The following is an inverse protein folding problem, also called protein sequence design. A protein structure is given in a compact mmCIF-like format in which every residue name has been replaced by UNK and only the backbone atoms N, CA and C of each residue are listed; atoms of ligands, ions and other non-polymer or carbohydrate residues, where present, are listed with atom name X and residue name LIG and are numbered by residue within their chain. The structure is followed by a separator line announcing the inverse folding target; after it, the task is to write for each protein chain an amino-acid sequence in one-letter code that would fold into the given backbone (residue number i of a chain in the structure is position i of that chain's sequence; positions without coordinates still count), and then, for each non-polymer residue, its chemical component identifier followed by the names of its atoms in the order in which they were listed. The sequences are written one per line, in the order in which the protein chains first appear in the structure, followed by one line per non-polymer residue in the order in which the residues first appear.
data_IF_393116527789
#
_entry.id   IF_393116527789
#
_cell.length_a   1.000
_cell.length_b   1.000
_cell.length_c   1.000
_cell.angle_alpha   90.00
_cell.angle_beta   90.00
_cell.angle_gamma   90.00
#
_symmetry.space_group_name_H-M   'P 1'
#
loop_
_entity.id
_entity.type
_entity.pdbx_description
1 polymer ?
#
# COMPACT_ATOMS: atom_id res chain seq x y z
N UNK A 1 55.54 9.98 -0.05
CA UNK A 1 55.78 10.26 -1.66
C UNK A 1 55.83 8.66 -2.42
N UNK A 2 55.16 8.03 -2.55
CA UNK A 2 55.03 7.11 -3.60
C UNK A 2 53.99 7.00 -4.28
N UNK A 3 53.58 7.35 -5.38
CA UNK A 3 51.74 6.96 -6.02
C UNK A 3 52.22 5.70 -6.89
N UNK A 4 50.86 5.16 -6.24
CA UNK A 4 50.56 3.75 -6.85
C UNK A 4 49.15 3.88 -7.40
N UNK A 5 48.86 4.23 -8.44
CA UNK A 5 47.41 4.46 -8.96
C UNK A 5 47.09 3.22 -10.25
N UNK A 6 45.67 2.68 -10.01
CA UNK A 6 44.70 1.79 -10.49
C UNK A 6 45.46 0.48 -10.51
N UNK A 7 45.02 -0.27 -10.74
CA UNK A 7 43.37 -0.70 -11.24
C UNK A 7 42.16 -2.40 -10.96
N UNK A 8 41.31 -2.38 -10.34
CA UNK A 8 40.27 -3.39 -9.92
C UNK A 8 39.99 -3.40 -8.98
N UNK A 9 39.34 -2.33 -8.18
CA UNK A 9 38.65 -2.37 -7.19
C UNK A 9 37.58 -3.44 -7.25
N UNK A 10 38.10 -4.84 -6.78
CA UNK A 10 37.11 -6.54 -6.21
C UNK A 10 36.92 -5.72 -4.90
N UNK A 11 35.52 -5.04 -5.25
CA UNK A 11 34.59 -4.73 -3.73
C UNK A 11 34.23 -6.17 -3.08
N UNK A 12 35.18 -6.54 -2.03
CA UNK A 12 35.22 -7.87 -1.52
C UNK A 12 34.21 -7.05 -0.38
N UNK A 13 33.12 -6.94 -0.94
CA UNK A 13 32.07 -6.64 0.75
C UNK A 13 32.25 -7.80 1.69
N UNK A 14 33.18 -7.49 2.28
CA UNK A 14 32.68 -8.13 4.03
C UNK A 14 31.07 -7.74 4.31
N UNK A 15 30.38 -8.16 4.21
CA UNK A 15 29.30 -8.48 4.91
C UNK A 15 29.51 -8.58 5.92
N UNK A 16 29.29 -7.95 6.88
CA UNK A 16 29.46 -8.38 8.42
C UNK A 16 27.68 -8.18 8.65
N UNK A 17 27.47 -9.70 8.92
CA UNK A 17 26.08 -10.20 9.19
C UNK A 17 26.34 -9.56 10.93
N UNK A 18 26.22 -8.19 10.84
CA UNK A 18 25.23 -8.02 12.54
C UNK A 18 24.49 -8.55 12.60
N UNK A 19 24.34 -9.85 13.12
CA UNK A 19 23.24 -10.31 13.44
C UNK A 19 22.29 -9.65 14.08
N UNK A 20 21.22 -9.20 13.87
CA UNK A 20 20.51 -8.11 14.23
C UNK A 20 19.65 -9.01 15.13
N UNK A 21 19.89 -8.47 16.69
CA UNK A 21 19.40 -8.93 17.91
C UNK A 21 18.10 -8.69 17.71
N UNK A 22 17.41 -10.28 18.33
CA UNK A 22 16.22 -10.48 18.27
C UNK A 22 15.19 -9.09 18.92
N UNK A 23 15.61 -7.91 18.49
CA UNK A 23 14.26 -7.23 18.64
C UNK A 23 12.87 -7.81 18.22
N UNK A 24 11.96 -8.63 18.83
CA UNK A 24 10.65 -9.00 18.25
C UNK A 24 9.95 -7.16 18.13
N UNK A 25 9.32 -6.86 17.32
CA UNK A 25 8.62 -5.82 17.13
C UNK A 25 7.54 -6.37 18.30
N UNK A 26 7.18 -5.27 18.98
CA UNK A 26 5.72 -5.04 19.72
C UNK A 26 4.55 -4.68 19.00
N UNK A 27 4.76 -3.56 18.29
CA UNK A 27 4.18 -2.75 17.30
C UNK A 27 4.28 -2.44 15.78
N UNK A 28 3.60 -1.66 14.93
CA UNK A 28 4.05 -1.48 13.91
C UNK A 28 2.83 -0.53 13.65
N UNK A 29 3.35 0.42 12.92
CA UNK A 29 2.58 1.89 12.57
C UNK A 29 3.07 2.53 10.91
N UNK A 30 2.10 2.08 10.04
CA UNK A 30 2.71 2.29 8.41
C UNK A 30 1.38 3.75 7.91
N UNK A 31 1.84 4.14 6.79
CA UNK A 31 0.05 5.27 6.65
C UNK A 31 0.81 5.06 4.84
N UNK A 32 -0.54 5.08 4.34
CA UNK A 32 -0.20 5.16 2.92
C UNK A 32 -1.41 6.82 2.26
N UNK A 33 -1.21 7.39 1.44
CA UNK A 33 -1.96 8.11 0.68
C UNK A 33 -1.58 8.00 -0.74
N UNK A 34 -2.72 7.96 -1.57
CA UNK A 34 -3.16 8.11 -2.48
C UNK A 34 -3.79 9.05 -3.18
N UNK A 35 -3.39 10.14 -4.17
CA UNK A 35 -4.32 10.97 -4.66
C UNK A 35 -4.12 10.21 -6.15
N UNK A 36 -5.65 10.50 -7.21
CA UNK A 36 -5.84 9.55 -8.30
C UNK A 36 -6.36 11.15 -9.38
N UNK A 37 -5.66 12.30 -9.96
CA UNK A 37 -6.47 12.75 -10.78
C UNK A 37 -6.74 12.13 -12.21
N UNK A 38 -8.14 12.45 -12.77
CA UNK A 38 -8.38 12.07 -13.60
C UNK A 38 -9.19 12.53 -14.59
N UNK A 39 -8.70 13.08 -16.18
CA UNK A 39 -9.46 13.60 -16.87
C UNK A 39 -9.74 13.52 -18.09
N UNK A 40 -10.53 14.42 -18.93
CA UNK A 40 -10.33 13.96 -20.38
C UNK A 40 -10.78 15.90 -21.25
N UNK A 41 -10.52 15.88 -22.31
CA UNK A 41 -10.70 16.75 -22.86
C UNK A 41 -12.01 16.77 -23.72
N UNK A 42 -12.40 18.07 -24.11
CA UNK A 42 -14.10 18.16 -24.42
C UNK A 42 -14.16 16.86 -26.17
N UNK A 43 -14.95 16.15 -26.18
CA UNK A 43 -15.57 15.77 -27.24
C UNK A 43 -16.53 15.63 -27.71
N UNK A 44 -16.79 15.42 -29.17
CA UNK A 44 -18.22 15.47 -29.91
C UNK A 44 -19.42 13.99 -29.13
N UNK A 45 -20.45 14.29 -28.76
CA UNK A 45 -21.43 13.43 -28.29
C UNK A 45 -22.41 13.58 -28.77
N UNK A 46 -22.83 12.89 -29.99
CA UNK A 46 -24.52 13.22 -30.74
C UNK A 46 -25.82 13.01 -30.22
N UNK A 47 -25.72 12.00 -28.83
CA UNK A 47 -26.54 11.65 -27.93
C UNK A 47 -25.65 11.73 -26.35
N UNK A 48 -26.37 12.71 -25.49
CA UNK A 48 -26.13 12.00 -24.15
C UNK A 48 -27.07 12.14 -22.54
N UNK A 49 -26.88 11.41 -22.02
CA UNK A 49 -28.15 11.06 -21.09
C UNK A 49 -27.56 10.83 -19.32
N UNK A 50 -28.50 10.71 -18.83
CA UNK A 50 -28.21 10.32 -17.41
C UNK A 50 -27.00 9.20 -17.08
N UNK A 51 -26.73 8.71 -17.22
CA UNK A 51 -25.69 7.26 -17.52
C UNK A 51 -24.73 7.34 -18.67
N UNK A 52 -24.29 8.65 -19.38
CA UNK A 52 -23.41 8.83 -19.99
C UNK A 52 -21.85 10.02 -19.26
N UNK A 53 -20.79 9.74 -20.05
CA UNK A 53 -19.88 10.60 -19.81
C UNK A 53 -20.09 11.89 -20.08
N UNK A 54 -19.86 12.86 -19.64
CA UNK A 54 -20.13 13.98 -19.72
C UNK A 54 -18.99 14.49 -21.12
N UNK A 55 -19.49 14.90 -22.41
CA UNK A 55 -18.52 15.38 -23.30
C UNK A 55 -17.91 16.64 -23.13
N UNK A 56 -17.67 17.21 -22.28
CA UNK A 56 -17.51 18.32 -21.57
C UNK A 56 -15.77 18.25 -21.27
N UNK A 57 -14.82 19.35 -21.28
CA UNK A 57 -13.44 19.10 -20.48
C UNK A 57 -13.77 18.79 -18.99
N UNK A 58 -13.14 17.64 -18.14
CA UNK A 58 -13.84 17.66 -17.22
C UNK A 58 -12.25 17.13 -16.65
N UNK A 59 -12.17 17.20 -15.09
CA UNK A 59 -11.03 16.92 -14.33
C UNK A 59 -11.51 16.72 -12.89
N UNK A 60 -11.20 15.29 -12.42
CA UNK A 60 -11.78 15.25 -11.29
C UNK A 60 -10.59 14.21 -10.58
N UNK A 61 -10.90 14.26 -9.42
CA UNK A 61 -9.98 13.96 -8.26
C UNK A 61 -10.88 12.76 -7.24
N UNK A 62 -10.12 11.82 -6.68
CA UNK A 62 -10.17 10.86 -5.59
C UNK A 62 -8.42 11.21 -5.06
N UNK A 63 -8.88 10.85 -3.25
CA UNK A 63 -7.94 10.39 -2.72
C UNK A 63 -8.37 10.08 -1.47
N UNK A 64 -7.19 9.32 -0.95
CA UNK A 64 -7.69 8.15 0.39
C UNK A 64 -6.31 8.64 1.00
N UNK A 65 -6.58 8.05 2.30
CA UNK A 65 -5.61 7.59 3.45
C UNK A 65 -5.90 6.45 4.44
N UNK A 66 -4.82 5.24 3.97
CA UNK A 66 -5.37 4.76 5.17
C UNK A 66 -3.88 4.55 5.93
N UNK A 67 -4.83 4.17 7.49
CA UNK A 67 -3.59 3.86 8.64
C UNK A 67 -3.47 2.26 8.35
N UNK A 68 -2.14 1.91 8.90
CA UNK A 68 -1.63 0.54 8.84
C UNK A 68 -1.07 0.40 10.55
N UNK A 69 -2.09 -0.35 11.34
CA UNK A 69 -1.76 -0.39 12.84
C UNK A 69 -1.75 -1.55 13.32
N UNK A 70 -0.45 -2.31 13.92
CA UNK A 70 -0.15 -3.68 13.85
C UNK A 70 0.30 -4.06 15.75
N UNK A 71 -0.48 -4.90 16.12
CA UNK A 71 0.45 -4.93 17.62
C UNK A 71 0.19 -6.96 17.98
N UNK A 72 1.56 -7.07 18.73
CA UNK A 72 1.43 -8.72 18.63
C UNK A 72 1.46 -8.25 19.85
N UNK A 73 0.42 -9.95 19.92
CA UNK A 73 -0.73 -10.05 20.79
C UNK A 73 -0.24 -11.41 21.89
N UNK A 74 0.72 -12.11 20.81
CA UNK A 74 1.36 -13.32 21.66
C UNK A 74 2.69 -13.63 20.60
N UNK A 75 3.75 -14.64 21.03
CA UNK A 75 4.91 -15.06 20.46
C UNK A 75 4.79 -14.98 18.72
N UNK A 76 3.76 -15.54 18.10
CA UNK A 76 3.63 -15.40 17.07
C UNK A 76 2.09 -14.97 16.41
N UNK A 77 1.78 -14.46 17.03
CA UNK A 77 0.39 -13.44 16.96
C UNK A 77 0.15 -12.26 16.87
N UNK A 78 -0.25 -11.82 15.79
CA UNK A 78 -0.73 -10.44 15.73
C UNK A 78 -1.83 -9.79 15.61
N UNK A 79 -2.24 -8.82 15.54
CA UNK A 79 -3.82 -8.10 15.79
C UNK A 79 -3.67 -6.62 14.53
N UNK A 80 -4.23 -6.43 13.65
CA UNK A 80 -3.92 -5.09 12.22
C UNK A 80 -5.69 -4.77 12.12
N UNK A 81 -5.45 -3.52 12.43
CA UNK A 81 -7.00 -2.55 11.90
C UNK A 81 -5.67 -1.53 10.96
N UNK A 82 -6.72 -1.35 10.02
CA UNK A 82 -6.75 -0.42 8.47
C UNK A 82 -7.77 0.51 8.46
N UNK A 83 -7.73 1.47 9.48
CA UNK A 83 -8.69 2.69 9.12
C UNK A 83 -8.10 3.54 8.12
N UNK A 84 -9.43 3.56 6.62
CA UNK A 84 -9.67 4.34 5.60
C UNK A 84 -9.71 6.03 5.30
N UNK A 85 -9.32 6.40 5.40
CA UNK A 85 -10.39 7.94 4.98
C UNK A 85 -10.65 8.18 3.54
N UNK A 86 -11.83 8.11 2.61
CA UNK A 86 -11.91 8.47 1.35
C UNK A 86 -12.39 9.78 1.20
N UNK A 87 -11.93 10.50 0.31
CA UNK A 87 -12.66 11.83 -0.67
C UNK A 87 -12.73 12.18 -2.29
N UNK A 88 -13.47 12.47 -2.45
CA UNK A 88 -13.86 12.70 -4.75
C UNK A 88 -15.05 11.85 -5.01
N UNK A 89 -14.65 11.94 -6.41
CA UNK A 89 -15.46 11.37 -6.95
C UNK A 89 -14.54 11.10 -8.64
N UNK A 90 -15.19 9.91 -9.12
CA UNK A 90 -14.71 9.32 -10.38
C UNK A 90 -15.33 10.41 -11.31
N UNK A 91 -14.66 9.99 -12.94
CA UNK A 91 -14.70 10.77 -14.09
C UNK A 91 -16.67 10.70 -13.92
N UNK A 92 -17.93 11.55 -14.33
CA UNK A 92 -18.96 11.36 -14.31
C UNK A 92 -19.86 10.43 -13.10
N UNK A 93 -18.57 10.34 -12.02
CA UNK A 93 -19.37 9.19 -11.08
C UNK A 93 -19.50 7.98 -11.29
N UNK A 94 -18.68 7.84 -12.08
CA UNK A 94 -18.20 6.25 -12.98
C UNK A 94 -19.48 5.83 -13.71
N UNK A 95 -20.58 6.56 -13.98
CA UNK A 95 -21.46 6.41 -15.31
C UNK A 95 -20.86 6.94 -16.40
N UNK A 96 -21.35 5.89 -17.48
CA UNK A 96 -21.12 6.28 -18.83
C UNK A 96 -19.55 5.89 -19.18
N UNK A 97 -18.63 5.29 -18.24
CA UNK A 97 -17.20 4.26 -18.50
C UNK A 97 -17.83 3.06 -18.72
N UNK A 98 -17.15 2.20 -19.30
CA UNK A 98 -17.42 0.93 -19.84
C UNK A 98 -16.93 0.18 -18.71
N UNK A 99 -16.16 0.58 -17.68
CA UNK A 99 -15.51 -0.19 -16.12
C UNK A 99 -14.94 1.18 -15.73
N UNK A 100 -14.61 1.09 -14.42
CA UNK A 100 -13.79 2.40 -13.32
C UNK A 100 -12.32 2.15 -14.15
N UNK A 101 -11.68 3.09 -14.68
CA UNK A 101 -10.79 4.09 -15.31
C UNK A 101 -9.70 3.92 -14.08
N UNK A 102 -9.86 3.80 -12.77
CA UNK A 102 -9.26 3.72 -11.13
C UNK A 102 -9.89 2.89 -10.24
N UNK A 103 -9.00 2.17 -9.73
CA UNK A 103 -9.49 1.21 -8.33
C UNK A 103 -9.30 2.31 -7.51
N UNK A 104 -9.50 3.37 -7.34
CA UNK A 104 -9.61 4.34 -6.32
C UNK A 104 -11.29 5.04 -6.27
N UNK A 105 -11.74 5.45 -7.50
CA UNK A 105 -12.91 5.71 -7.83
C UNK A 105 -14.56 4.92 -8.01
N UNK A 106 -13.80 3.42 -7.40
CA UNK A 106 -14.97 2.47 -7.15
C UNK A 106 -15.75 2.55 -6.16
N UNK A 107 -16.09 3.45 -4.97
CA UNK A 107 -15.79 3.82 -3.55
C UNK A 107 -17.17 4.65 -3.38
N UNK A 108 -17.87 4.98 -2.65
CA UNK A 108 -18.86 5.97 -2.46
C UNK A 108 -17.45 7.49 -2.57
N UNK A 109 -18.59 7.90 -4.19
CA UNK A 109 -17.92 9.27 -4.75
C UNK A 109 -18.89 9.91 -3.58
N UNK A 110 -17.90 11.11 -2.73
CA UNK A 110 -18.40 12.14 -1.70
C UNK A 110 -17.53 13.27 -1.54
N UNK A 111 -17.77 14.30 -1.57
CA UNK A 111 -17.26 15.62 -1.34
C UNK A 111 -17.22 15.78 -0.02
N UNK A 112 -17.71 15.26 1.38
CA UNK A 112 -17.06 15.16 2.74
C UNK A 112 -16.48 13.61 2.82
N UNK A 113 -14.75 14.27 3.31
CA UNK A 113 -14.45 12.56 3.70
C UNK A 113 -14.78 11.73 4.44
N UNK A 114 -15.30 10.16 3.67
CA UNK A 114 -15.87 9.09 4.92
C UNK A 114 -14.42 8.35 5.55
N UNK A 115 -15.46 7.72 6.71
CA UNK A 115 -14.26 6.88 7.19
C UNK A 115 -14.65 5.40 6.75
N UNK A 116 -14.01 4.54 6.23
CA UNK A 116 -14.04 2.75 6.37
C UNK A 116 -13.34 1.98 6.80
N UNK A 117 -13.11 1.15 7.31
CA UNK A 117 -12.54 0.08 8.27
C UNK A 117 -12.46 -1.10 7.24
N UNK A 118 -11.58 -1.13 6.17
CA UNK A 118 -11.95 -2.50 5.12
C UNK A 118 -11.23 -3.67 5.92
N UNK A 119 -9.80 -3.24 6.68
CA UNK A 119 -8.97 -5.02 7.47
C UNK A 119 -8.97 -4.60 9.03
N UNK A 120 -9.97 -5.99 9.35
CA UNK A 120 -9.78 -6.09 10.76
C UNK A 120 -9.23 -7.65 10.78
N UNK A 121 -8.06 -8.01 11.70
CA UNK A 121 -7.86 -9.11 11.37
C UNK A 121 -6.80 -9.57 12.25
N UNK A 122 -6.42 -11.09 13.08
CA UNK A 122 -5.78 -11.43 13.68
C UNK A 122 -5.00 -12.48 12.57
N UNK A 123 -3.61 -12.61 12.74
CA UNK A 123 -2.61 -13.30 11.95
C UNK A 123 -1.81 -14.35 13.32
N UNK A 124 -1.75 -15.43 12.74
CA UNK A 124 -1.13 -16.39 13.57
C UNK A 124 -0.10 -16.95 12.65
N UNK A 125 1.27 -17.02 12.51
CA UNK A 125 2.42 -17.59 12.21
C UNK A 125 2.23 -18.96 12.99
N UNK A 126 2.24 -19.77 12.19
CA UNK A 126 2.87 -21.25 12.57
C UNK A 126 3.69 -21.79 11.41
N UNK A 127 4.87 -21.97 12.10
CA UNK A 127 6.26 -23.06 11.68
C UNK A 127 6.01 -24.95 11.47
N UNK A 128 6.06 -24.94 10.42
CA UNK A 128 5.69 -26.44 9.80
C UNK A 128 6.76 -27.02 10.19
N UNK A 129 8.41 -26.47 10.08
CA UNK A 129 9.36 -26.95 10.06
C UNK A 129 10.54 -27.05 8.91
N UNK A 130 11.76 -26.18 9.36
CA UNK A 130 12.69 -25.71 8.27
C UNK A 130 13.87 -24.76 8.84
N UNK A 131 14.53 -24.34 8.08
CA UNK A 131 15.15 -23.10 8.28
C UNK A 131 14.58 -21.92 8.22
N UNK A 132 14.67 -21.50 10.06
CA UNK A 132 14.03 -20.20 10.48
C UNK A 132 14.19 -19.16 9.39
N UNK A 133 13.72 -18.58 8.66
CA UNK A 133 14.07 -17.04 7.68
C UNK A 133 13.45 -15.53 8.68
N UNK A 134 14.44 -14.79 8.78
CA UNK A 134 13.98 -12.83 9.06
C UNK A 134 13.25 -12.68 7.95
N UNK A 135 11.96 -12.50 8.14
CA UNK A 135 11.53 -11.64 7.75
C UNK A 135 11.16 -9.91 8.21
N UNK A 136 11.74 -9.08 6.98
CA UNK A 136 11.41 -7.41 7.64
C UNK A 136 9.98 -7.52 7.81
N UNK A 137 10.20 -6.27 8.85
CA UNK A 137 8.69 -5.50 8.98
C UNK A 137 8.10 -5.01 7.51
N UNK A 138 6.70 -5.02 7.23
CA UNK A 138 6.24 -4.29 6.39
C UNK A 138 4.78 -3.64 6.87
N UNK A 139 4.19 -3.40 5.63
CA UNK A 139 2.70 -3.34 5.58
C UNK A 139 1.81 -4.49 6.01
N UNK A 140 0.84 -4.76 7.37
CA UNK A 140 0.10 -5.78 7.63
C UNK A 140 1.60 -6.73 8.17
N UNK A 141 2.08 -6.54 8.20
CA UNK A 141 3.40 -7.57 9.06
C UNK A 141 4.20 -7.22 9.91
N UNK A 142 4.55 -7.32 11.48
CA UNK A 142 5.73 -7.51 12.34
C UNK A 142 6.58 -8.36 12.36
N UNK A 143 7.70 -7.46 12.52
CA UNK A 143 9.10 -8.59 12.54
C UNK A 143 9.52 -9.46 13.61
N UNK A 144 10.54 -10.66 13.27
CA UNK A 144 10.77 -11.17 14.17
C UNK A 144 9.41 -12.66 14.38
N UNK A 145 8.73 -12.86 13.45
CA UNK A 145 8.24 -14.41 13.62
C UNK A 145 8.73 -15.74 12.88
N UNK A 146 9.04 -16.42 13.53
CA UNK A 146 10.16 -17.56 13.00
C UNK A 146 8.73 -17.97 11.78
N UNK A 147 9.47 -17.67 10.60
CA UNK A 147 8.60 -18.32 9.26
C UNK A 147 9.57 -19.73 8.94
N UNK A 148 9.14 -20.64 8.26
CA UNK A 148 9.87 -21.67 7.42
C UNK A 148 10.38 -21.04 6.22
N UNK A 149 11.44 -21.50 5.80
CA UNK A 149 12.11 -21.28 4.57
C UNK A 149 11.23 -22.17 3.70
N UNK A 150 10.69 -21.83 2.11
CA UNK A 150 10.50 -22.26 1.22
C UNK A 150 11.48 -22.90 0.57
#
# INVERSE_FOLDING_TARGET
MRLVKCLGAACLCLSLDTARADITQPWGLQSQFTLVSQGHPAFSAPYSGRNSLNPGSVNNETTDITLYAGIRVSANGEIWINPEIDQGFGLSNTVGMAGFPSGEAYKVGSNPPYQRLPRFFYRKTISLGGEEQNIDSDVNFLDGGAIDAL
#
